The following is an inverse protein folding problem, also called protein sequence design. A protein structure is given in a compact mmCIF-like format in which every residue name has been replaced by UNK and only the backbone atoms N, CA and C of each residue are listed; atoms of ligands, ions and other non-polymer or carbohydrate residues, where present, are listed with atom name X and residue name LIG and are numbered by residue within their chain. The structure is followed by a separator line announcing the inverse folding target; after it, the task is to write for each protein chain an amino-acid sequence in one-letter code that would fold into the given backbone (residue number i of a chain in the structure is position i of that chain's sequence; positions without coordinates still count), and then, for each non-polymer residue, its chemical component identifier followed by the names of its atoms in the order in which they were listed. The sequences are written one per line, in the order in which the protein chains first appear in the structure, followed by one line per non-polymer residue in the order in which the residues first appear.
data_IF_596161198011
#
_entry.id   IF_596161198011
#
_cell.length_a   1.000
_cell.length_b   1.000
_cell.length_c   1.000
_cell.angle_alpha   90.00
_cell.angle_beta   90.00
_cell.angle_gamma   90.00
#
_symmetry.space_group_name_H-M   'P 1'
#
loop_
_entity.id
_entity.type
_entity.pdbx_description
1 polymer ?
#
# COMPACT_ATOMS: atom_id res chain seq x y z
N UNK A 1 -11.25 -0.18 26.96
CA UNK A 1 -10.78 0.79 25.61
C UNK A 1 -11.28 -0.49 24.76
N UNK A 2 -12.04 -0.35 23.48
CA UNK A 2 -11.54 -1.57 22.46
C UNK A 2 -10.76 -0.93 22.00
N UNK A 3 -9.45 -2.34 21.51
CA UNK A 3 -8.32 -2.36 20.80
C UNK A 3 -8.53 -2.35 19.84
N UNK A 4 -7.20 -1.40 18.96
CA UNK A 4 -7.55 -1.77 16.97
C UNK A 4 -6.93 -2.67 16.92
N UNK A 5 -7.43 -3.62 16.17
CA UNK A 5 -6.74 -4.91 15.66
C UNK A 5 -6.29 -4.93 14.23
N UNK A 6 -6.72 -4.27 13.41
CA UNK A 6 -6.68 -3.66 12.11
C UNK A 6 -6.33 -2.48 11.71
N UNK A 7 -5.15 -2.17 10.74
CA UNK A 7 -5.17 -0.97 10.29
C UNK A 7 -5.09 -1.56 8.47
N UNK A 8 -5.64 -0.68 7.39
CA UNK A 8 -5.38 -0.26 6.08
C UNK A 8 -5.66 0.84 5.44
N UNK A 9 -4.75 0.86 4.31
CA UNK A 9 -4.66 2.02 4.11
C UNK A 9 -5.51 1.85 2.46
N UNK A 10 -6.76 3.00 1.89
CA UNK A 10 -6.62 3.01 0.93
C UNK A 10 -5.86 3.57 -0.13
N UNK A 11 -5.77 3.17 -1.62
CA UNK A 11 -5.35 3.83 -2.64
C UNK A 11 -5.52 5.44 -2.66
N UNK A 12 -6.61 5.70 -1.95
CA UNK A 12 -7.42 7.24 -2.15
C UNK A 12 -6.41 7.84 -1.03
N UNK A 13 -5.91 7.24 0.26
CA UNK A 13 -5.38 8.27 1.01
C UNK A 13 -6.47 8.38 2.30
N UNK A 14 -7.87 7.56 2.15
CA UNK A 14 -7.89 6.95 3.84
C UNK A 14 -7.68 6.10 4.32
N UNK A 15 -7.72 6.13 5.88
CA UNK A 15 -7.66 5.62 6.76
C UNK A 15 -8.72 4.46 7.04
N UNK A 16 -8.49 3.22 7.35
CA UNK A 16 -9.54 2.50 7.89
C UNK A 16 -9.24 1.43 8.88
N UNK A 17 -10.14 1.67 10.18
CA UNK A 17 -9.58 1.15 11.08
C UNK A 17 -10.61 0.12 11.53
N UNK A 18 -10.49 -1.23 12.17
CA UNK A 18 -11.06 -2.18 13.18
C UNK A 18 -10.58 -1.96 14.77
N UNK A 19 -11.90 -1.22 14.95
CA UNK A 19 -11.93 -0.93 16.53
C UNK A 19 -12.96 -1.89 17.41
N UNK A 20 -12.55 -3.06 17.84
CA UNK A 20 -13.66 -3.99 18.47
C UNK A 20 -13.65 -4.53 17.12
N UNK A 21 -15.49 -4.96 17.01
CA UNK A 21 -15.84 -5.47 16.56
C UNK A 21 -16.68 -4.31 14.91
N UNK A 22 -15.98 -3.12 15.03
CA UNK A 22 -16.52 -2.06 14.43
C UNK A 22 -15.60 -1.32 13.38
N UNK A 23 -16.09 -0.85 12.12
CA UNK A 23 -14.93 -0.39 11.03
C UNK A 23 -15.86 1.28 10.94
N UNK A 24 -13.92 2.03 11.33
CA UNK A 24 -14.39 3.06 10.96
C UNK A 24 -13.10 4.05 9.82
N UNK A 25 -13.57 4.85 8.94
CA UNK A 25 -12.98 5.52 7.62
C UNK A 25 -12.65 6.80 8.22
N UNK A 26 -11.56 7.77 7.80
CA UNK A 26 -11.67 9.03 7.71
C UNK A 26 -10.21 9.44 7.04
N UNK A 27 -10.25 10.15 7.07
CA UNK A 27 -8.32 10.97 6.78
C UNK A 27 -7.40 11.15 7.43
N UNK A 28 -6.02 10.54 7.25
CA UNK A 28 -5.11 10.70 7.96
C UNK A 28 -5.33 11.34 9.23
N UNK A 29 -4.67 11.66 10.38
CA UNK A 29 -4.46 12.72 11.39
C UNK A 29 -3.52 13.07 11.13
N UNK A 30 -3.78 14.63 11.49
CA UNK A 30 -2.67 15.76 10.73
C UNK A 30 -1.56 16.09 11.98
N UNK A 31 -1.85 15.60 13.37
CA UNK A 31 -1.01 15.61 13.99
C UNK A 31 -1.67 14.31 15.08
N UNK A 32 -0.12 13.80 16.18
CA UNK A 32 -0.48 13.41 16.89
C UNK A 32 -1.29 13.19 17.87
N UNK A 33 -1.90 14.33 18.69
CA UNK A 33 -2.46 14.73 19.54
C UNK A 33 -3.98 14.43 18.92
N UNK A 34 -4.59 14.29 18.28
CA UNK A 34 -5.46 14.37 17.42
C UNK A 34 -6.73 12.69 17.82
N UNK A 35 -7.62 12.92 18.65
CA UNK A 35 -8.27 11.28 18.49
C UNK A 35 -8.81 11.28 17.25
N UNK A 36 -8.73 10.80 16.49
CA UNK A 36 -8.75 10.01 14.98
C UNK A 36 -10.07 9.43 15.16
N UNK A 37 -10.84 8.53 15.97
CA UNK A 37 -12.23 8.19 16.22
C UNK A 37 -12.93 9.11 16.47
N UNK A 38 -12.71 10.13 16.78
CA UNK A 38 -13.53 11.28 17.36
C UNK A 38 -14.20 11.89 15.83
N UNK A 39 -13.31 12.28 14.54
CA UNK A 39 -13.11 12.28 13.32
C UNK A 39 -13.92 11.90 12.34
N UNK A 40 -13.56 10.28 12.73
CA UNK A 40 -13.49 9.27 11.72
C UNK A 40 -15.25 8.75 11.75
N UNK A 41 -15.55 8.19 10.41
CA UNK A 41 -17.06 7.50 10.37
C UNK A 41 -17.06 6.33 10.60
N UNK A 42 -17.79 6.08 11.41
CA UNK A 42 -18.21 4.59 11.17
C UNK A 42 -18.79 3.73 9.97
N UNK A 43 -18.15 3.22 9.30
CA UNK A 43 -18.50 2.40 8.00
C UNK A 43 -19.13 1.07 8.12
N UNK A 44 -19.13 0.67 9.32
CA UNK A 44 -19.35 -0.76 9.62
C UNK A 44 -19.38 -0.57 11.06
N UNK A 45 -20.72 -1.76 11.46
CA UNK A 45 -21.50 -1.31 12.88
C UNK A 45 -21.66 -3.05 13.55
N UNK A 46 -20.96 -4.02 13.23
CA UNK A 46 -20.19 -5.40 14.08
C UNK A 46 -19.79 -5.94 12.72
N UNK A 47 -18.97 -7.38 13.60
CA UNK A 47 -18.51 -8.22 12.93
C UNK A 47 -16.98 -8.14 12.03
N UNK A 48 -16.43 -6.72 12.39
CA UNK A 48 -15.77 -6.79 11.37
C UNK A 48 -14.38 -7.59 12.16
N UNK A 49 -13.99 -7.54 13.24
CA UNK A 49 -13.03 -8.89 13.91
C UNK A 49 -12.79 -9.89 13.49
N UNK A 50 -14.06 -10.57 12.41
CA UNK A 50 -14.45 -11.72 12.08
C UNK A 50 -13.33 -12.21 11.17
N UNK A 51 -12.55 -10.80 10.84
CA UNK A 51 -11.58 -10.82 9.20
C UNK A 51 -10.56 -11.53 9.87
N UNK A 52 -9.40 -12.12 9.54
CA UNK A 52 -8.24 -11.88 9.65
C UNK A 52 -7.42 -11.40 8.97
N UNK A 53 -7.50 -10.51 8.00
CA UNK A 53 -7.12 -9.75 7.40
C UNK A 53 -7.84 -8.80 6.43
N UNK A 54 -7.53 -7.83 6.58
CA UNK A 54 -8.04 -6.65 5.15
C UNK A 54 -6.88 -5.71 4.56
N UNK A 55 -6.98 -6.23 3.15
CA UNK A 55 -6.67 -4.89 2.38
C UNK A 55 -7.19 -4.37 1.06
N UNK A 56 -6.24 -3.30 0.23
CA UNK A 56 -6.86 -3.50 -0.77
C UNK A 56 -5.82 -3.61 -2.06
N UNK A 57 -6.97 -3.61 -2.90
CA UNK A 57 -6.15 -3.94 -4.10
C UNK A 57 -5.58 -2.25 -4.93
N UNK A 58 -4.84 -2.09 -6.25
CA UNK A 58 -4.90 -0.47 -6.29
C UNK A 58 -5.75 0.12 -6.77
N UNK A 59 -6.93 -0.07 -7.10
CA UNK A 59 -8.30 0.44 -7.65
C UNK A 59 -9.01 0.19 -6.63
N UNK A 60 -8.99 0.27 -5.24
CA UNK A 60 -9.56 0.76 -3.71
C UNK A 60 -10.69 -0.64 -3.80
N UNK A 61 -10.46 -1.46 -4.40
CA UNK A 61 -11.39 -2.83 -4.20
C UNK A 61 -11.01 -3.11 -2.54
N UNK A 62 -11.69 -3.67 -1.88
CA UNK A 62 -11.51 -3.85 -0.32
C UNK A 62 -11.37 -5.89 -0.43
N UNK A 63 -10.39 -6.52 -0.32
CA UNK A 63 -10.16 -7.41 -0.13
C UNK A 63 -10.42 -7.94 1.54
N UNK A 64 -10.67 -9.29 1.97
CA UNK A 64 -11.10 -9.92 3.77
C UNK A 64 -11.17 -11.04 3.64
N UNK A 65 -10.07 -11.50 4.18
CA UNK A 65 -9.52 -13.06 4.33
C UNK A 65 -10.80 -13.29 5.66
N UNK A 66 -11.37 -14.04 5.33
CA UNK A 66 -12.07 -14.58 7.08
C UNK A 66 -11.00 -15.51 7.93
N UNK A 67 -11.15 -15.26 9.48
CA UNK A 67 -10.58 -16.17 10.44
C UNK A 67 -10.91 -17.88 9.84
N UNK A 68 -12.05 -17.94 9.37
CA UNK A 68 -12.40 -19.32 8.94
C UNK A 68 -11.86 -19.76 7.39
N UNK A 69 -11.20 -18.99 6.90
CA UNK A 69 -10.23 -19.23 5.64
C UNK A 69 -11.10 -19.14 4.54
N UNK A 70 -12.55 -18.28 4.36
CA UNK A 70 -13.00 -17.34 3.14
C UNK A 70 -12.07 -16.57 2.56
N UNK A 71 -12.06 -15.87 1.08
CA UNK A 71 -11.98 -14.48 0.66
C UNK A 71 -13.00 -13.66 0.22
N UNK A 72 -13.00 -12.63 0.34
CA UNK A 72 -13.95 -11.97 -0.23
C UNK A 72 -13.59 -10.79 -0.90
N UNK A 73 -14.19 -10.25 -1.84
CA UNK A 73 -14.04 -8.70 -2.46
C UNK A 73 -15.01 -7.70 -2.53
N UNK A 74 -14.80 -6.89 -2.43
CA UNK A 74 -15.86 -5.49 -3.15
C UNK A 74 -15.49 -4.43 -2.67
N UNK A 75 -16.45 -3.69 -2.89
CA UNK A 75 -16.16 -2.17 -2.72
C UNK A 75 -15.92 -1.43 -1.53
N UNK A 76 -15.08 -0.82 -0.85
CA UNK A 76 -15.27 -0.44 0.21
C UNK A 76 -16.68 0.21 0.94
N UNK A 77 -16.84 -0.62 1.86
CA UNK A 77 -17.82 0.00 2.96
C UNK A 77 -17.66 1.85 3.20
N UNK A 78 -19.05 2.65 2.46
CA UNK A 78 -18.88 3.68 2.83
C UNK A 78 -19.80 4.53 3.39
N UNK A 79 -21.04 3.64 4.58
CA UNK A 79 -21.61 3.88 5.75
C UNK A 79 -22.20 2.14 6.36
N UNK A 80 -22.26 2.44 7.38
CA UNK A 80 -22.46 1.28 8.58
C UNK A 80 -24.23 1.05 8.14
N UNK A 81 -24.85 1.05 7.04
CA UNK A 81 -26.44 1.16 7.75
C UNK A 81 -26.56 -0.57 6.76
N UNK A 82 -25.37 -0.90 5.96
CA UNK A 82 -25.18 -1.79 4.81
C UNK A 82 -24.40 -3.17 4.74
N UNK A 83 -24.61 -4.02 5.28
CA UNK A 83 -23.87 -5.19 5.52
C UNK A 83 -22.63 -5.74 4.60
N UNK A 84 -21.59 -5.24 4.54
CA UNK A 84 -20.60 -5.16 3.51
C UNK A 84 -20.32 -6.73 3.05
N UNK A 85 -20.32 -7.66 4.30
CA UNK A 85 -20.38 -9.10 3.38
C UNK A 85 -21.73 -9.81 2.41
N UNK A 86 -22.74 -9.32 3.13
CA UNK A 86 -23.66 -9.71 2.16
C UNK A 86 -24.96 -9.01 0.99
N UNK A 87 -24.02 -7.89 1.09
CA UNK A 87 -24.56 -6.59 0.38
C UNK A 87 -23.71 -6.53 -0.64
N UNK A 88 -22.83 -5.70 -0.47
CA UNK A 88 -21.94 -5.58 -1.26
C UNK A 88 -20.56 -6.90 -1.87
N UNK A 89 -20.21 -7.49 -0.73
CA UNK A 89 -19.04 -8.32 -1.10
C UNK A 89 -19.44 -10.05 -1.88
N UNK A 90 -18.38 -9.99 -3.20
CA UNK A 90 -18.22 -10.81 -3.84
C UNK A 90 -17.24 -12.43 -3.11
N UNK A 91 -18.14 -13.34 -2.62
CA UNK A 91 -16.96 -14.39 -2.18
C UNK A 91 -16.07 -15.05 -3.79
N UNK A 92 -14.78 -14.89 -3.26
CA UNK A 92 -13.82 -15.13 -4.47
C UNK A 92 -12.52 -16.17 -3.88
N UNK A 93 -12.93 -16.93 -2.49
CA UNK A 93 -12.75 -17.93 -2.39
C UNK A 93 -13.33 -18.82 -1.24
N UNK A 94 -13.27 -20.00 -1.26
CA UNK A 94 -13.59 -21.43 -0.03
C UNK A 94 -13.53 -21.38 0.49
N UNK A 95 -11.65 -21.68 0.55
CA UNK A 95 -11.29 -22.25 1.95
C UNK A 95 -9.70 -20.90 2.23
N UNK A 96 -8.90 -21.95 3.04
CA UNK A 96 -7.45 -21.91 2.99
C UNK A 96 -6.93 -20.74 3.46
N UNK A 97 -7.48 -19.40 2.95
CA UNK A 97 -7.03 -17.82 3.03
C UNK A 97 -6.59 -17.25 4.21
N UNK A 98 -7.02 -18.18 5.27
CA UNK A 98 -6.21 -18.15 6.79
C UNK A 98 -5.09 -18.59 6.91
N UNK A 99 -4.53 -19.23 6.04
CA UNK A 99 -3.27 -19.66 6.06
C UNK A 99 -1.93 -19.20 5.64
N UNK A 100 -2.20 -17.76 4.99
CA UNK A 100 -1.24 -16.84 4.53
C UNK A 100 -0.71 -16.14 5.49
N UNK A 101 0.41 -16.63 5.75
CA UNK A 101 1.05 -15.55 7.09
C UNK A 101 0.91 -13.99 6.23
N UNK A 102 0.69 -13.26 5.11
CA UNK A 102 0.99 -12.52 4.57
C UNK A 102 -0.23 -12.26 3.16
N UNK A 103 -0.89 -11.44 2.74
CA UNK A 103 -1.92 -11.05 1.27
C UNK A 103 -1.71 -9.60 1.40
N UNK A 104 -0.89 -9.16 -0.12
CA UNK A 104 -0.74 -8.02 -0.46
C UNK A 104 -0.34 -7.75 -1.86
N UNK A 105 -1.19 -7.29 -2.31
CA UNK A 105 -0.88 -6.37 -3.94
C UNK A 105 0.32 -5.67 -4.41
N UNK A 106 0.39 -6.10 -5.30
CA UNK A 106 1.42 -4.87 -6.21
C UNK A 106 0.53 -3.61 -6.98
N UNK A 107 1.90 -2.36 -7.29
CA UNK A 107 0.93 -1.56 -8.25
C UNK A 107 -0.08 -1.72 -9.43
N UNK A 108 0.36 -3.24 -9.63
CA UNK A 108 -0.10 -3.90 -11.44
C UNK A 108 -1.47 -4.59 -10.63
N UNK A 109 -1.84 -4.57 -9.72
CA UNK A 109 -3.25 -5.79 -9.16
C UNK A 109 -2.31 -7.02 -9.18
N UNK A 110 -1.68 -7.56 -9.14
CA UNK A 110 -1.04 -8.75 -9.02
C UNK A 110 -1.15 -9.35 -7.51
N UNK A 111 -1.74 -10.03 -6.85
CA UNK A 111 -2.11 -10.82 -5.56
C UNK A 111 -0.68 -11.86 -5.09
N UNK A 112 0.34 -11.63 -4.38
CA UNK A 112 0.71 -12.30 -3.35
C UNK A 112 0.78 -12.60 -1.90
N UNK A 113 0.94 -13.90 -1.99
CA UNK A 113 0.74 -14.72 -0.33
C UNK A 113 2.19 -15.43 0.07
N UNK A 114 2.45 -14.99 1.07
CA UNK A 114 3.27 -16.06 1.97
C UNK A 114 2.59 -16.81 2.38
N UNK A 115 3.01 -18.00 2.46
CA UNK A 115 3.14 -19.66 2.94
C UNK A 115 3.64 -20.51 2.72
N UNK A 116 4.10 -21.19 3.75
CA UNK A 116 4.98 -22.32 4.05
C UNK A 116 6.02 -21.66 3.68
N UNK A 117 6.40 -20.75 4.48
CA UNK A 117 7.70 -19.79 4.30
C UNK A 117 8.55 -19.38 2.75
N UNK A 118 7.07 -19.55 1.79
CA UNK A 118 7.78 -19.30 0.14
C UNK A 118 7.15 -17.84 0.02
N UNK A 119 7.10 -17.34 -0.61
CA UNK A 119 6.51 -16.12 -1.76
C UNK A 119 5.87 -16.97 -3.24
N UNK A 120 4.49 -16.18 -3.23
CA UNK A 120 3.63 -17.13 -4.66
C UNK A 120 2.83 -15.86 -5.08
N UNK A 121 3.34 -15.95 -6.29
CA UNK A 121 2.46 -14.65 -7.26
C UNK A 121 1.29 -15.03 -7.97
N UNK A 122 0.17 -14.68 -8.20
CA UNK A 122 -0.69 -14.64 -9.32
C UNK A 122 -2.22 -13.57 -9.05
N UNK A 123 -3.08 -13.49 -10.13
CA UNK A 123 -3.96 -12.52 -10.55
C UNK A 123 -4.75 -12.70 -9.65
N UNK A 124 -5.61 -12.23 -8.65
CA UNK A 124 -6.57 -12.40 -7.82
C UNK A 124 -7.91 -13.29 -8.50
N UNK A 125 -8.10 -14.03 -7.33
CA UNK A 125 -9.27 -14.70 -7.75
C UNK A 125 -10.38 -14.29 -8.33
N UNK A 126 -11.49 -14.81 -8.91
CA UNK A 126 -12.41 -14.24 -9.57
C UNK A 126 -13.85 -14.71 -9.09
N UNK A 127 -13.38 -16.49 -9.02
CA UNK A 127 -14.63 -16.92 -8.36
C UNK A 127 -13.93 -17.83 -7.15
N UNK A 128 -15.07 -18.27 -6.17
CA UNK A 128 -15.17 -19.44 -5.61
C UNK A 128 -14.29 -20.20 -5.50
N UNK A 129 -14.36 -21.05 -6.44
CA UNK A 129 -13.69 -22.54 -7.25
C UNK A 129 -12.32 -23.01 -7.82
N UNK A 130 -11.58 -21.21 -7.89
CA UNK A 130 -10.63 -20.52 -7.98
C UNK A 130 -9.27 -21.09 -7.22
N UNK A 131 -8.77 -22.34 -7.80
CA UNK A 131 -7.42 -22.65 -6.67
C UNK A 131 -6.12 -21.88 -7.05
N UNK A 132 -6.65 -20.53 -6.12
CA UNK A 132 -5.36 -19.94 -6.55
C UNK A 132 -3.99 -20.05 -6.15
N UNK A 133 -3.97 -21.08 -5.24
CA UNK A 133 -2.54 -21.64 -4.34
C UNK A 133 -1.87 -22.79 -5.19
N UNK A 134 -2.59 -23.87 -5.76
CA UNK A 134 -2.41 -24.62 -6.43
C UNK A 134 -1.56 -24.34 -8.50
N UNK A 135 -2.09 -23.04 -8.59
CA UNK A 135 -1.79 -22.50 -9.96
C UNK A 135 -0.99 -21.36 -9.63
N UNK A 136 -0.35 -20.63 -8.64
CA UNK A 136 0.52 -19.80 -8.46
C UNK A 136 1.55 -20.04 -8.70
N UNK A 137 2.75 -19.16 -9.54
CA UNK A 137 4.21 -19.16 -9.23
C UNK A 137 4.73 -19.14 -8.18
N UNK A 138 5.88 -19.47 -7.65
CA UNK A 138 6.46 -19.27 -6.47
C UNK A 138 7.86 -18.25 -7.00
N UNK A 139 8.07 -17.36 -6.44
CA UNK A 139 9.23 -16.43 -6.79
C UNK A 139 9.97 -16.69 -5.45
N UNK A 140 9.75 -17.23 -4.23
CA UNK A 140 10.78 -16.72 -3.02
C UNK A 140 10.70 -18.51 -2.45
N UNK A 141 11.65 -19.26 -2.61
CA UNK A 141 11.65 -20.37 -1.78
C UNK A 141 12.03 -20.66 -0.54
N UNK A 142 12.06 -19.85 0.19
CA UNK A 142 12.40 -19.52 1.85
C UNK A 142 12.61 -18.28 2.19
N UNK A 143 12.47 -18.42 3.60
CA UNK A 143 12.63 -17.25 4.25
C UNK A 143 11.84 -15.97 4.46
N UNK A 144 10.69 -16.53 4.29
CA UNK A 144 9.24 -15.62 3.80
C UNK A 144 8.61 -15.37 5.49
N UNK A 145 8.38 -16.15 5.27
CA UNK A 145 7.37 -16.48 7.17
C UNK A 145 7.88 -15.20 7.99
N UNK A 146 9.32 -15.18 8.00
CA UNK A 146 9.79 -14.36 9.17
C UNK A 146 9.45 -13.07 8.79
N UNK A 147 9.07 -12.48 7.70
CA UNK A 147 9.18 -11.19 7.10
C UNK A 147 7.46 -10.92 7.46
N UNK A 148 7.39 -9.85 7.37
CA UNK A 148 6.09 -8.73 7.82
C UNK A 148 5.63 -7.27 7.65
N UNK A 149 4.55 -7.11 7.33
CA UNK A 149 4.81 -5.94 6.99
C UNK A 149 5.32 -4.97 5.30
N UNK A 150 4.37 -6.40 4.68
CA UNK A 150 4.59 -6.10 3.28
C UNK A 150 4.01 -4.76 2.56
N UNK A 151 4.94 -4.11 1.72
CA UNK A 151 4.33 -2.95 0.90
C UNK A 151 4.98 -3.05 -0.49
N UNK A 152 3.98 -3.62 -1.30
CA UNK A 152 4.83 -3.44 -2.59
C UNK A 152 3.39 -2.29 -3.77
N UNK A 153 3.34 -1.51 -2.70
CA UNK A 153 2.82 -0.52 -3.00
C UNK A 153 3.49 0.93 -3.24
N UNK A 154 4.93 0.68 -3.35
CA UNK A 154 6.06 1.79 -2.88
C UNK A 154 6.13 2.41 -4.65
N UNK A 155 6.30 3.81 -4.26
CA UNK A 155 6.41 4.69 -5.78
C UNK A 155 7.88 4.25 -6.63
N UNK A 156 8.24 3.55 -5.63
CA UNK A 156 9.94 3.00 -6.34
C UNK A 156 9.69 1.41 -7.19
N UNK A 157 8.13 1.00 -7.29
CA UNK A 157 8.41 -0.48 -7.87
C UNK A 157 9.08 -1.75 -6.34
N UNK A 158 9.61 -1.23 -5.88
CA UNK A 158 10.64 -1.86 -4.48
C UNK A 158 9.22 -2.95 -3.45
N UNK A 159 10.04 -3.83 -3.13
CA UNK A 159 9.10 -4.59 -1.88
C UNK A 159 10.06 -4.20 -0.89
N UNK A 160 9.15 -3.99 0.47
CA UNK A 160 9.50 -3.55 1.33
C UNK A 160 9.07 -4.23 2.29
N UNK A 161 9.57 -5.09 3.40
CA UNK A 161 9.13 -5.66 4.53
C UNK A 161 9.90 -5.77 5.71
N UNK A 162 9.39 -6.09 7.02
CA UNK A 162 10.17 -6.10 8.20
C UNK A 162 10.38 -7.20 8.31
N UNK A 163 11.16 -7.58 8.81
CA UNK A 163 12.13 -9.11 9.72
C UNK A 163 11.50 -9.07 11.35
N UNK A 164 10.13 -9.73 11.46
CA UNK A 164 9.54 -9.67 12.43
C UNK A 164 10.86 -10.28 13.61
N UNK A 165 11.81 -10.88 13.54
CA UNK A 165 13.18 -11.48 14.76
C UNK A 165 13.63 -10.14 15.25
N UNK A 166 13.93 -9.31 14.26
CA UNK A 166 15.34 -8.59 14.66
C UNK A 166 14.58 -7.01 14.49
N UNK A 167 13.29 -7.01 14.06
CA UNK A 167 12.76 -5.27 13.38
C UNK A 167 13.76 -4.71 12.31
N UNK A 168 14.82 -5.42 11.85
CA UNK A 168 14.83 -4.94 10.88
C UNK A 168 14.00 -4.61 9.34
N UNK A 169 14.34 -3.33 8.73
CA UNK A 169 13.09 -3.26 7.51
C UNK A 169 13.90 -3.31 6.10
N UNK A 170 13.68 -3.63 5.40
CA UNK A 170 13.82 -4.08 4.21
C UNK A 170 13.32 -3.19 3.06
N UNK A 171 14.52 -2.81 1.67
CA UNK A 171 13.73 -2.78 0.56
C UNK A 171 14.41 -3.13 -0.13
N UNK A 172 13.87 -3.47 -1.34
CA UNK A 172 14.79 -3.82 -2.76
C UNK A 172 13.63 -4.55 -3.91
N UNK A 173 13.90 -4.96 -5.24
CA UNK A 173 13.41 -5.41 -6.04
C UNK A 173 12.84 -6.73 -5.87
N UNK A 174 11.29 -6.25 -6.31
CA UNK A 174 10.52 -7.52 -6.18
C UNK A 174 11.09 -9.02 -6.89
N UNK A 175 11.36 -9.93 -5.97
CA UNK A 175 12.02 -11.37 -6.38
C UNK A 175 11.08 -11.64 -7.38
N UNK A 176 11.89 -12.43 -8.71
CA UNK A 176 11.18 -12.57 -10.01
C UNK A 176 11.32 -14.59 -9.85
N UNK A 177 10.17 -15.76 -10.75
CA UNK A 177 11.15 -16.77 -10.84
C UNK A 177 12.51 -17.18 -11.24
N UNK A 178 13.13 -16.49 -11.82
CA UNK A 178 14.51 -16.68 -12.28
C UNK A 178 15.23 -16.06 -11.37
N UNK A 179 15.27 -15.47 -10.44
CA UNK A 179 16.10 -14.63 -9.49
C UNK A 179 15.16 -14.37 -7.92
N UNK A 180 14.79 -15.44 -7.21
CA UNK A 180 13.91 -15.64 -6.18
C UNK A 180 15.13 -15.05 -4.40
N UNK A 181 16.13 -14.54 -4.60
CA UNK A 181 16.77 -14.54 -3.68
C UNK A 181 16.64 -12.96 -3.45
N UNK A 182 15.14 -12.54 -2.67
CA UNK A 182 15.25 -10.92 -2.56
C UNK A 182 16.45 -10.46 -1.27
N UNK A 183 16.48 -11.67 -0.62
CA UNK A 183 17.62 -11.11 1.31
C UNK A 183 19.01 -10.69 0.50
N UNK A 184 19.25 -11.35 -0.66
CA UNK A 184 20.83 -10.79 -1.40
C UNK A 184 20.49 -9.44 -1.96
N UNK A 185 19.59 -8.90 -2.18
CA UNK A 185 19.13 -7.65 -3.02
C UNK A 185 19.22 -6.50 -1.97
N UNK A 186 17.89 -6.89 -1.41
CA UNK A 186 17.24 -5.94 -0.57
C UNK A 186 18.92 -5.20 0.39
N UNK A 187 18.09 -4.02 0.56
CA UNK A 187 19.41 -2.98 1.33
C UNK A 187 18.19 -2.97 2.75
N UNK A 188 18.84 -3.29 4.06
CA UNK A 188 18.40 -3.53 4.79
C UNK A 188 18.92 -1.44 5.41
N UNK A 189 17.77 -1.06 5.81
CA UNK A 189 17.22 0.51 6.07
C UNK A 189 17.74 0.87 7.38
N UNK A 190 17.38 0.33 8.13
CA UNK A 190 17.21 0.42 9.47
C UNK A 190 16.89 -0.83 10.38
N UNK A 191 16.77 -0.70 11.99
CA UNK A 191 16.03 -1.78 13.28
C UNK A 191 14.78 -1.34 13.88
N UNK A 192 14.22 -1.83 14.10
CA UNK A 192 13.46 -1.65 15.44
C UNK A 192 11.96 -1.09 15.24
N UNK A 193 11.92 -1.25 13.81
CA UNK A 193 10.57 -2.10 12.97
C UNK A 193 9.53 -2.56 13.56
N UNK A 194 9.81 -4.20 14.30
CA UNK A 194 8.69 -4.62 14.37
C UNK A 194 8.33 -4.42 15.69
N UNK A 195 8.55 -3.23 16.65
CA UNK A 195 7.43 -2.56 17.10
C UNK A 195 6.20 -1.92 16.98
N UNK A 196 6.09 -1.81 15.26
CA UNK A 196 5.23 -1.43 15.08
C UNK A 196 4.00 -2.31 14.43
N UNK A 197 2.66 -1.89 15.14
CA UNK A 197 2.17 -2.98 14.26
C UNK A 197 1.45 -3.28 12.67
N UNK A 198 1.84 -1.83 12.23
CA UNK A 198 1.09 -1.53 10.91
C UNK A 198 1.98 -0.63 10.21
N UNK A 199 2.15 -0.49 8.65
CA UNK A 199 2.98 0.53 8.22
C UNK A 199 2.15 0.55 6.58
N UNK A 200 2.67 1.02 6.31
CA UNK A 200 2.29 1.41 4.75
C UNK A 200 2.81 2.86 4.29
N UNK A 201 2.77 2.83 3.01
CA UNK A 201 2.53 3.74 1.76
C UNK A 201 1.29 4.53 1.54
N UNK A 202 1.24 5.97 2.13
CA UNK A 202 -0.28 6.66 1.85
C UNK A 202 0.07 7.06 0.86
N UNK A 203 -0.81 6.57 -0.39
CA UNK A 203 -0.58 7.10 -2.17
C UNK A 203 -1.39 8.04 -1.67
N UNK A 204 -0.49 9.46 -1.98
CA UNK A 204 -0.87 10.92 -1.43
C UNK A 204 -1.33 11.44 -3.26
N UNK A 205 -2.46 10.75 -3.57
CA UNK A 205 -2.84 10.71 -4.88
C UNK A 205 -1.70 11.17 -5.85
N UNK A 206 -0.97 10.82 -6.21
CA UNK A 206 0.28 10.81 -6.49
C UNK A 206 0.90 9.44 -6.27
N UNK A 207 1.82 8.85 -7.78
CA UNK A 207 2.54 7.78 -7.94
C UNK A 207 1.99 6.59 -8.41
N UNK A 208 1.29 6.77 -9.51
CA UNK A 208 2.10 6.10 -10.65
C UNK A 208 3.34 6.81 -11.61
N UNK A 209 4.42 6.03 -11.53
CA UNK A 209 5.44 6.48 -11.86
C UNK A 209 5.70 7.92 -12.94
N UNK A 210 6.30 8.57 -11.81
CA UNK A 210 5.89 10.11 -12.75
C UNK A 210 4.56 10.97 -13.11
N UNK A 211 4.46 12.11 -12.15
CA UNK A 211 3.18 12.69 -12.15
C UNK A 211 2.51 12.78 -13.49
N UNK A 212 1.73 12.41 -14.27
CA UNK A 212 1.07 12.55 -15.33
C UNK A 212 0.17 14.09 -14.86
N UNK A 213 0.18 14.88 -15.57
CA UNK A 213 -0.60 16.30 -15.75
C UNK A 213 -1.29 15.78 -17.20
N UNK A 214 -2.53 14.91 -16.72
CA UNK A 214 -3.07 15.42 -17.54
C UNK A 214 -4.07 16.72 -17.41
N UNK A 215 -3.65 17.39 -18.98
CA UNK A 215 -4.91 18.04 -19.64
C UNK A 215 -5.61 17.53 -20.22
N UNK A 216 -7.26 18.14 -20.20
CA UNK A 216 -8.18 18.06 -20.88
C UNK A 216 -8.00 18.62 -22.50
N UNK A 217 -6.86 18.69 -22.95
CA UNK A 217 -7.33 18.94 -24.58
C UNK A 217 -8.38 18.20 -25.50
N UNK A 218 -9.70 19.18 -25.33
CA UNK A 218 -10.61 18.47 -26.22
C UNK A 218 -10.30 18.87 -27.80
N UNK A 219 -9.29 17.72 -28.31
CA UNK A 219 -8.87 17.68 -30.05
C UNK A 219 -7.69 17.84 -29.69
N UNK A 220 -6.66 17.37 -29.09
CA UNK A 220 -4.89 16.84 -29.64
C UNK A 220 -4.70 15.78 -29.57
N UNK A 221 -4.19 15.17 -30.23
CA UNK A 221 -2.77 13.61 -30.14
C UNK A 221 -1.58 14.15 -30.09
N UNK A 222 -1.02 13.37 -29.17
CA UNK A 222 0.55 13.75 -28.21
C UNK A 222 1.07 12.71 -29.61
N UNK A 223 2.09 13.36 -30.07
CA UNK A 223 3.12 12.64 -30.53
C UNK A 223 4.48 12.02 -30.42
N UNK A 224 4.71 12.27 -28.61
CA UNK A 224 5.61 11.71 -27.96
C UNK A 224 6.08 12.45 -27.15
N UNK A 225 6.54 11.88 -26.08
CA UNK A 225 7.15 12.08 -24.23
C UNK A 225 8.29 11.92 -23.84
N UNK A 226 9.30 12.39 -23.11
CA UNK A 226 10.40 12.07 -22.41
C UNK A 226 10.20 13.07 -21.72
N UNK A 227 10.45 12.11 -20.29
CA UNK A 227 10.68 12.64 -19.24
C UNK A 227 12.06 12.60 -18.09
N UNK A 228 12.99 13.57 -17.74
CA UNK A 228 14.04 13.67 -16.96
C UNK A 228 14.16 13.92 -15.88
N UNK A 229 15.08 13.14 -15.43
CA UNK A 229 14.92 13.09 -13.69
C UNK A 229 16.03 14.43 -13.39
N UNK A 230 15.39 15.75 -12.99
CA UNK A 230 16.19 16.66 -12.98
C UNK A 230 17.31 16.87 -11.83
N UNK A 231 16.70 16.10 -10.70
CA UNK A 231 17.55 16.26 -9.24
C UNK A 231 16.97 15.09 -8.10
N UNK A 232 17.97 14.17 -8.04
CA UNK A 232 18.03 12.91 -6.87
C UNK A 232 18.65 13.60 -5.65
N UNK A 233 17.80 13.19 -4.33
CA UNK A 233 18.30 13.37 -3.06
C UNK A 233 18.26 12.40 -2.35
N UNK A 234 19.74 11.65 -1.78
CA UNK A 234 19.31 10.27 -0.67
C UNK A 234 19.82 10.99 0.73
N UNK A 235 18.74 10.45 1.74
CA UNK A 235 19.12 11.04 2.62
C UNK A 235 19.41 9.72 3.73
N UNK A 236 20.26 9.89 4.34
CA UNK A 236 20.64 8.59 4.89
C UNK A 236 20.91 9.17 6.58
N UNK A 237 19.80 8.16 6.86
CA UNK A 237 19.78 8.34 8.37
C UNK A 237 20.29 7.55 9.46
N UNK A 238 21.55 7.34 9.16
CA UNK A 238 22.46 6.06 10.01
C UNK A 238 22.13 6.73 12.15
N UNK A 239 21.09 6.95 12.22
CA UNK A 239 20.76 6.76 14.19
C UNK A 239 21.35 5.55 14.88
N UNK A 240 21.87 6.04 16.04
CA UNK A 240 22.14 4.57 16.88
C UNK A 240 20.44 4.31 17.67
N UNK A 241 20.03 5.15 17.52
CA UNK A 241 18.73 5.77 18.58
C UNK A 241 17.66 5.19 17.96
N UNK A 242 16.37 4.57 18.11
CA UNK A 242 15.10 5.05 17.57
C UNK A 242 14.48 6.54 17.92
N UNK A 243 14.41 6.67 16.46
CA UNK A 243 13.71 8.20 16.47
C UNK A 243 12.18 8.32 16.78
N UNK A 244 11.87 8.70 18.01
CA UNK A 244 10.61 9.19 18.30
C UNK A 244 10.15 10.24 18.42
N UNK A 245 10.74 10.74 17.01
CA UNK A 245 9.60 11.81 16.28
C UNK A 245 9.09 11.89 15.25
N UNK A 246 8.70 12.43 14.05
CA UNK A 246 8.21 12.37 12.92
C UNK A 246 9.29 13.14 12.45
N UNK A 247 9.88 12.34 11.49
CA UNK A 247 10.34 12.68 10.16
C UNK A 247 9.45 13.73 9.51
N UNK A 248 9.88 14.86 8.72
CA UNK A 248 9.14 15.43 7.97
C UNK A 248 9.89 16.45 7.54
N UNK A 249 10.27 16.61 5.98
CA UNK A 249 11.00 17.09 5.37
C UNK A 249 9.94 17.59 3.76
N UNK A 250 10.66 19.23 4.00
CA UNK A 250 10.00 19.75 2.95
C UNK A 250 10.66 20.86 1.66
N UNK A 251 10.26 20.32 0.57
CA UNK A 251 11.12 20.70 -0.66
C UNK A 251 10.35 21.33 -1.61
N UNK A 252 10.93 22.63 -2.12
CA UNK A 252 9.87 23.08 -3.36
C UNK A 252 10.79 22.99 -4.73
N UNK A 253 9.98 22.60 -5.72
CA UNK A 253 10.19 21.89 -6.84
C UNK A 253 9.22 22.81 -7.80
N UNK A 254 10.42 23.43 -8.79
CA UNK A 254 10.11 24.13 -9.79
C UNK A 254 9.91 23.37 -11.22
N UNK A 255 8.56 22.95 -11.30
CA UNK A 255 8.39 22.37 -12.66
C UNK A 255 8.49 23.67 -14.22
N UNK A 256 9.30 23.02 -14.69
CA UNK A 256 9.65 23.89 -15.97
C UNK A 256 8.99 23.30 -16.92
N UNK A 257 8.37 23.57 -17.95
CA UNK A 257 6.84 22.40 -18.71
C UNK A 257 6.98 24.13 -20.40
N UNK A 258 7.82 23.66 -21.17
CA UNK A 258 7.92 24.34 -22.34
C UNK A 258 7.65 23.19 -23.49
N UNK A 259 6.72 24.30 -23.89
CA UNK A 259 5.30 23.73 -25.14
C UNK A 259 5.74 24.76 -26.01
N UNK A 260 6.28 23.58 -27.30
CA UNK A 260 6.75 24.40 -28.84
C UNK A 260 5.82 23.61 -29.91
N UNK A 261 4.97 24.81 -30.92
CA UNK A 261 4.18 24.22 -31.86
C UNK A 261 5.22 24.87 -33.18
N UNK A 262 5.09 23.59 -34.41
CA UNK A 262 6.09 23.86 -35.97
C UNK A 262 6.25 24.80 -36.14
N UNK A 263 5.42 25.85 -36.06
CA UNK A 263 5.51 27.35 -36.46
C UNK A 263 5.77 28.68 -35.39
N UNK A 264 6.60 28.19 -34.51
CA UNK A 264 7.57 29.15 -33.78
C UNK A 264 6.72 30.11 -32.88
N UNK A 265 5.67 29.23 -31.77
CA UNK A 265 5.40 29.37 -31.12
C UNK A 265 6.16 28.50 -29.61
N UNK A 266 7.16 29.14 -28.93
CA UNK A 266 7.17 28.36 -27.37
C UNK A 266 6.94 29.41 -26.18
N UNK A 267 5.69 28.28 -25.21
CA UNK A 267 5.38 29.03 -24.08
C UNK A 267 5.86 28.05 -23.19
N UNK A 268 6.83 28.68 -21.95
CA UNK A 268 7.61 28.61 -21.07
C UNK A 268 6.02 28.88 -19.49
N UNK A 269 5.65 27.50 -18.88
CA UNK A 269 5.14 28.11 -17.99
C UNK A 269 5.49 27.24 -16.66
N UNK A 270 5.98 27.87 -15.69
CA UNK A 270 6.25 27.55 -14.30
C UNK A 270 5.53 27.59 -13.48
N UNK A 271 5.63 26.00 -12.74
CA UNK A 271 4.54 26.26 -11.43
C UNK A 271 5.92 25.55 -10.24
N UNK A 272 5.88 26.23 -8.87
CA UNK A 272 6.24 25.85 -7.87
C UNK A 272 5.44 24.97 -7.32
N UNK A 273 6.06 23.88 -6.40
CA UNK A 273 5.34 22.79 -5.66
C UNK A 273 5.98 22.75 -4.64
N UNK A 274 5.85 23.05 -3.08
CA UNK A 274 6.34 22.16 -1.90
C UNK A 274 5.31 21.52 -1.25
N UNK A 275 6.13 20.02 -1.24
CA UNK A 275 5.46 18.74 -0.75
C UNK A 275 6.11 18.45 0.94
N UNK A 276 5.46 18.43 1.65
CA UNK A 276 5.84 17.56 3.01
C UNK A 276 5.54 16.09 2.91
N UNK A 277 6.32 15.79 3.19
CA UNK A 277 6.50 14.06 3.37
C UNK A 277 7.02 13.73 4.89
N UNK A 278 6.03 12.50 5.55
CA UNK A 278 6.78 12.33 6.66
C UNK A 278 6.49 10.68 7.40
N UNK A 279 7.64 9.94 8.09
CA UNK A 279 7.43 8.70 8.66
C UNK A 279 6.10 9.32 10.12
N UNK A 280 4.91 9.37 10.01
CA UNK A 280 4.40 9.80 11.37
C UNK A 280 4.52 8.50 13.20
N UNK A 281 5.11 9.02 14.34
CA UNK A 281 4.82 8.35 15.20
C UNK A 281 3.61 8.22 16.04
N UNK A 282 2.94 7.20 16.19
CA UNK A 282 1.59 6.66 16.00
C UNK A 282 1.72 6.17 17.57
N UNK A 283 1.78 6.59 18.63
CA UNK A 283 1.34 6.02 20.19
C UNK A 283 0.34 5.65 20.66
#
# INVERSE_FOLDING_TARGET
MNAVTKIVFSPAGDLYAVRGIELYRGSMPSSSNQDWFSTAKRVGKTDWDKYKCLFFDPQGVLYAATKNGELYKGPAPSNENMSWLYGEATKVGTGGWNLFAALFFNHKGILYGVTDDKLVMRSPPTKPDDDWLSSSTTIGNSGWRVLSLFIAFSPDNDLWCVDSRNGSIYKGPIPTKDDPNYQKKAVQLGWGYNAYPFMSFTLDKIMEGIVSFEFLPDVGKILSQNVEVVQSQIYNNKSRSPLKHTFTFSTTMTETSTFSQEHGLTLAVGAEMTFKAGIPLIV
#
